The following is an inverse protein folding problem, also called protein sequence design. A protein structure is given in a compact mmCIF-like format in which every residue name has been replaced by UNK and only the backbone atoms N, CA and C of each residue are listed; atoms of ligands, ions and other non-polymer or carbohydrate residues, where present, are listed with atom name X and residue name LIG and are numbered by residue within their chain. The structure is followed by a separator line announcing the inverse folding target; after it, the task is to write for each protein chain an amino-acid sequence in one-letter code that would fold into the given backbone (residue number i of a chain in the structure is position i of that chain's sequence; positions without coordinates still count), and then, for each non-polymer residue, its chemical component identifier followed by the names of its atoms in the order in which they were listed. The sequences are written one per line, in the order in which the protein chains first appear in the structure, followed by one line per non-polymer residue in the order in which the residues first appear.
data_IF_896018407929
#
_entry.id   IF_896018407929
#
_cell.length_a   1.000
_cell.length_b   1.000
_cell.length_c   1.000
_cell.angle_alpha   90.00
_cell.angle_beta   90.00
_cell.angle_gamma   90.00
#
_symmetry.space_group_name_H-M   'P 1'
#
loop_
_entity.id
_entity.type
_entity.pdbx_description
1 polymer ?
#
# COMPACT_ATOMS: atom_id res chain seq x y z
N UNK A 1 0.33 -0.88 18.69
CA UNK A 1 1.77 -1.90 18.71
C UNK A 1 1.63 -1.02 17.12
N UNK A 2 3.27 -0.80 17.34
CA UNK A 2 3.81 -0.14 16.29
C UNK A 2 4.91 -0.89 16.03
N UNK A 3 5.20 -1.08 14.26
CA UNK A 3 6.16 -1.93 13.59
C UNK A 3 7.17 -0.88 13.04
N UNK A 4 8.07 -1.10 13.04
CA UNK A 4 8.91 -0.06 11.99
C UNK A 4 9.78 -1.06 11.00
N UNK A 5 10.26 -0.72 9.92
CA UNK A 5 10.65 -1.15 9.09
C UNK A 5 11.74 -0.36 8.08
N UNK A 6 12.59 -0.59 7.23
CA UNK A 6 13.99 0.09 6.61
C UNK A 6 14.19 -0.36 5.34
N UNK A 7 13.93 -0.06 4.62
CA UNK A 7 14.01 -0.78 2.97
C UNK A 7 14.89 0.57 2.50
N UNK A 8 16.13 0.14 2.04
CA UNK A 8 16.92 1.06 0.96
C UNK A 8 16.91 2.57 1.50
N UNK A 9 17.35 2.71 3.07
CA UNK A 9 16.98 4.22 3.58
C UNK A 9 15.62 4.73 3.97
N UNK A 10 14.60 4.03 3.20
CA UNK A 10 13.45 4.65 3.52
C UNK A 10 12.44 3.64 4.69
N UNK A 11 12.32 4.83 5.62
CA UNK A 11 11.33 4.04 6.91
C UNK A 11 10.13 4.40 6.92
N UNK A 12 9.35 3.05 6.94
CA UNK A 12 7.90 2.51 7.26
C UNK A 12 7.84 2.42 8.69
N UNK A 13 6.63 3.20 9.05
CA UNK A 13 5.97 3.11 10.52
C UNK A 13 4.60 2.19 10.07
N UNK A 14 4.30 1.65 10.71
CA UNK A 14 2.61 0.77 10.78
C UNK A 14 2.10 0.91 12.57
N UNK A 15 1.21 1.96 12.22
CA UNK A 15 0.41 2.06 13.54
C UNK A 15 -0.52 0.97 13.88
N UNK A 16 -0.56 0.12 14.54
CA UNK A 16 -1.70 -0.55 14.23
C UNK A 16 -2.90 -0.47 16.16
N UNK A 17 -3.91 -0.44 15.74
CA UNK A 17 -5.31 0.04 16.57
C UNK A 17 -6.27 -1.08 16.48
N UNK A 18 -6.86 -1.33 17.64
CA UNK A 18 -7.77 -2.00 17.56
C UNK A 18 -9.20 -1.26 17.59
N UNK A 19 -10.12 -1.45 17.23
CA UNK A 19 -11.66 -0.65 17.29
C UNK A 19 -12.78 -1.54 17.37
N UNK A 20 -13.63 -1.31 18.36
CA UNK A 20 -14.51 -1.56 18.75
C UNK A 20 -15.79 -0.76 19.06
N UNK A 21 -17.26 -0.63 18.23
CA UNK A 21 -18.88 -0.62 18.17
C UNK A 21 -19.41 -1.66 19.50
N UNK A 22 -20.38 -0.97 19.51
CA UNK A 22 -21.58 -2.06 20.10
C UNK A 22 -21.73 -3.35 19.18
N UNK A 23 -21.89 -3.57 18.13
CA UNK A 23 -21.92 -4.45 16.82
C UNK A 23 -20.84 -5.12 16.09
N UNK A 24 -20.11 -4.36 15.85
CA UNK A 24 -18.58 -4.21 15.18
C UNK A 24 -17.57 -4.09 16.14
N UNK A 25 -16.55 -5.26 15.38
CA UNK A 25 -14.73 -4.85 15.97
C UNK A 25 -14.17 -5.16 15.11
N UNK A 26 -12.61 -4.55 15.13
CA UNK A 26 -11.59 -5.04 14.34
C UNK A 26 -10.46 -4.20 14.69
N UNK A 27 -9.75 -4.22 13.08
CA UNK A 27 -8.13 -3.55 13.34
C UNK A 27 -8.29 -2.68 12.24
N UNK A 28 -7.48 -1.69 12.80
CA UNK A 28 -6.65 -0.55 11.79
C UNK A 28 -5.33 0.11 11.82
N UNK A 29 -5.22 -0.37 10.43
CA UNK A 29 -4.02 0.02 10.62
C UNK A 29 -3.40 1.21 9.79
N UNK A 30 -2.50 2.38 10.24
CA UNK A 30 -1.76 3.23 9.32
C UNK A 30 -0.59 2.87 9.23
N UNK A 31 -0.03 3.14 7.73
CA UNK A 31 1.42 3.44 6.89
C UNK A 31 1.47 4.60 7.14
N UNK A 32 3.26 4.83 7.78
CA UNK A 32 3.59 6.30 7.13
C UNK A 32 4.87 5.96 6.71
N UNK A 33 5.64 7.02 5.89
CA UNK A 33 6.62 6.73 5.19
C UNK A 33 7.78 8.02 5.87
N UNK A 34 8.26 7.34 6.43
CA UNK A 34 9.86 8.75 6.35
C UNK A 34 9.37 9.43 8.12
N UNK A 35 8.09 8.96 8.91
CA UNK A 35 7.96 9.52 10.21
C UNK A 35 6.43 10.29 9.95
N UNK A 36 6.45 11.06 8.87
CA UNK A 36 5.20 11.98 8.44
C UNK A 36 4.18 11.72 7.60
N UNK A 37 4.88 11.21 6.58
CA UNK A 37 3.68 11.00 5.63
C UNK A 37 2.58 9.63 5.44
N UNK A 38 1.91 10.40 5.96
CA UNK A 38 0.69 8.89 5.83
C UNK A 38 0.45 8.79 4.77
N UNK A 39 0.83 7.76 3.76
CA UNK A 39 0.57 6.96 2.96
C UNK A 39 -0.59 6.13 2.82
N UNK A 40 -1.12 4.89 3.72
CA UNK A 40 -2.46 4.46 3.49
C UNK A 40 -3.09 3.81 5.02
N UNK A 41 -4.25 3.82 4.85
CA UNK A 41 -5.26 3.20 5.91
C UNK A 41 -6.07 2.38 5.31
N UNK A 42 -6.18 1.04 6.38
CA UNK A 42 -7.12 0.35 6.29
C UNK A 42 -7.75 -0.06 7.45
N UNK A 43 -8.99 -0.43 7.17
CA UNK A 43 -9.63 -0.70 8.51
C UNK A 43 -10.60 -2.19 8.24
N UNK A 44 -10.01 -2.99 8.88
CA UNK A 44 -11.00 -4.68 8.74
C UNK A 44 -12.12 -4.55 9.77
N UNK A 45 -12.66 -5.20 9.53
CA UNK A 45 -14.01 -5.49 10.26
C UNK A 45 -13.79 -6.97 10.56
N UNK A 46 -14.10 -7.64 12.00
CA UNK A 46 -14.43 -9.42 11.98
C UNK A 46 -15.75 -9.43 12.43
N UNK A 47 -16.31 -10.57 11.43
CA UNK A 47 -17.56 -10.72 11.78
C UNK A 47 -17.40 -12.62 13.41
N UNK A 48 -16.60 -12.85 13.46
CA UNK A 48 -16.13 -14.01 13.77
C UNK A 48 -14.47 -14.17 14.31
N UNK A 49 -14.49 -14.23 15.87
CA UNK A 49 -13.41 -14.31 16.28
C UNK A 49 -12.32 -15.48 15.73
N UNK A 50 -11.51 -15.47 15.18
CA UNK A 50 -10.76 -16.23 14.58
C UNK A 50 -9.04 -15.97 15.12
N UNK A 51 -8.07 -16.75 14.32
CA UNK A 51 -7.26 -16.95 15.05
C UNK A 51 -6.39 -15.34 14.06
N UNK A 52 -6.71 -14.84 13.09
CA UNK A 52 -6.29 -13.72 12.52
C UNK A 52 -6.76 -12.58 13.26
N UNK A 53 -7.73 -12.86 13.76
CA UNK A 53 -8.71 -11.54 14.69
C UNK A 53 -7.96 -11.23 15.97
N UNK A 54 -7.10 -12.39 16.40
CA UNK A 54 -5.62 -11.40 17.17
C UNK A 54 -4.63 -11.02 17.01
N UNK A 55 -4.36 -10.81 15.13
CA UNK A 55 -3.05 -10.43 14.90
C UNK A 55 -3.30 -9.41 13.83
N UNK A 56 -2.41 -8.13 14.35
CA UNK A 56 -2.54 -7.28 12.75
C UNK A 56 -2.10 -7.74 11.37
N UNK A 57 -1.18 -8.88 10.82
CA UNK A 57 -1.05 -9.43 10.01
C UNK A 57 -1.99 -8.96 9.00
N UNK A 58 -3.25 -9.31 8.91
CA UNK A 58 -3.84 -9.13 7.69
C UNK A 58 -3.92 -7.53 7.41
N UNK A 59 -4.68 -6.73 8.21
CA UNK A 59 -4.52 -5.58 8.17
C UNK A 59 -3.12 -4.95 7.75
N UNK A 60 -2.63 -5.17 8.25
CA UNK A 60 -0.85 -4.81 7.56
C UNK A 60 -0.35 -5.11 5.83
N UNK A 61 -0.92 -6.17 6.05
CA UNK A 61 -1.02 -6.75 4.30
C UNK A 61 -1.69 -5.96 3.67
N UNK A 62 -3.36 -5.71 4.29
CA UNK A 62 -4.19 -5.14 3.40
C UNK A 62 -3.74 -3.50 3.02
N UNK A 63 -3.55 -2.97 4.47
CA UNK A 63 -2.90 -1.35 3.71
C UNK A 63 -1.70 -1.17 2.56
N UNK A 64 -0.89 -2.21 2.96
CA UNK A 64 0.70 -2.40 2.12
C UNK A 64 -0.60 -2.66 0.48
N UNK A 65 -1.17 -3.46 0.51
CA UNK A 65 -1.57 -3.92 -1.16
C UNK A 65 -2.04 -2.71 -1.30
N UNK A 66 -3.13 -1.76 -0.74
CA UNK A 66 -3.82 -0.81 -1.41
C UNK A 66 -2.92 0.40 -1.67
N UNK A 67 -1.62 0.30 -1.33
CA UNK A 67 -1.08 1.87 -1.60
C UNK A 67 -0.78 1.10 -2.79
N UNK A 68 -0.23 -0.67 -3.14
CA UNK A 68 0.71 -0.83 -4.03
C UNK A 68 -0.27 -0.53 -5.71
N UNK A 69 -1.75 -0.83 -5.55
CA UNK A 69 -2.89 -0.99 -6.59
C UNK A 69 -3.11 0.60 -6.61
N UNK A 70 -3.13 1.64 -5.43
CA UNK A 70 -3.20 2.90 -5.79
C UNK A 70 -2.15 3.59 -6.53
N UNK A 71 -0.71 2.92 -6.82
CA UNK A 71 0.51 3.33 -7.55
C UNK A 71 0.69 3.10 -8.53
N UNK A 72 0.00 1.60 -9.22
CA UNK A 72 0.20 0.85 -10.08
C UNK A 72 -1.52 1.63 -11.06
N UNK A 73 -2.45 2.26 -10.15
CA UNK A 73 -3.85 3.04 -10.86
C UNK A 73 -3.09 4.46 -11.08
N UNK A 74 -1.84 5.03 -10.41
CA UNK A 74 -1.71 6.30 -10.82
C UNK A 74 -0.85 6.13 -11.58
N UNK A 75 0.14 5.33 -12.09
CA UNK A 75 0.48 5.04 -13.45
C UNK A 75 -0.02 4.73 -14.54
N UNK A 76 -1.38 4.00 -13.89
CA UNK A 76 -1.97 3.47 -15.63
C UNK A 76 -2.47 4.25 -16.30
N UNK A 77 -3.46 5.60 -14.86
CA UNK A 77 -4.00 6.78 -15.89
C UNK A 77 -2.84 8.19 -16.09
N UNK A 78 -1.78 8.15 -15.68
CA UNK A 78 -0.79 8.97 -16.64
C UNK A 78 -0.59 8.29 -17.88
N UNK A 79 -0.13 6.93 -18.19
CA UNK A 79 -0.30 6.43 -19.34
C UNK A 79 -1.42 6.72 -20.38
N UNK A 80 -2.48 6.47 -19.67
CA UNK A 80 -3.51 7.02 -20.35
C UNK A 80 -3.52 8.14 -21.43
N UNK A 81 -3.59 9.23 -20.31
CA UNK A 81 -3.48 10.65 -20.65
C UNK A 81 -2.37 10.99 -21.29
N UNK A 82 -0.94 10.40 -21.46
CA UNK A 82 0.10 10.33 -22.27
C UNK A 82 -0.42 10.07 -23.66
N UNK A 83 -1.07 9.17 -23.41
CA UNK A 83 -1.57 8.36 -24.73
C UNK A 83 -2.62 9.03 -26.21
N UNK A 84 -3.56 9.47 -24.65
CA UNK A 84 -4.61 10.49 -25.65
C UNK A 84 -4.18 11.41 -26.33
N UNK A 85 -3.38 12.21 -25.55
CA UNK A 85 -2.16 13.66 -26.07
C UNK A 85 -1.48 13.06 -27.16
N UNK A 86 -1.49 11.86 -27.65
CA UNK A 86 -0.45 11.81 -28.83
C UNK A 86 0.90 11.79 -28.35
N UNK A 87 1.32 12.39 -27.02
CA UNK A 87 2.60 12.45 -26.32
C UNK A 87 3.58 11.42 -26.59
N UNK A 88 3.27 10.60 -26.88
CA UNK A 88 3.79 8.98 -26.83
C UNK A 88 3.17 8.13 -27.80
N UNK A 89 3.61 7.35 -28.85
CA UNK A 89 3.83 6.57 -29.76
C UNK A 89 2.98 5.10 -28.48
N UNK A 90 2.24 3.99 -29.39
CA UNK A 90 2.01 2.92 -28.58
C UNK A 90 3.11 2.30 -27.76
N UNK A 91 4.04 2.17 -28.69
CA UNK A 91 5.32 1.50 -28.10
C UNK A 91 6.21 1.94 -26.93
N UNK A 92 6.09 3.26 -27.09
CA UNK A 92 6.47 4.22 -25.48
C UNK A 92 5.89 4.30 -25.18
N UNK A 93 4.58 4.29 -24.90
CA UNK A 93 3.97 4.03 -23.86
C UNK A 93 3.94 3.09 -23.45
N UNK A 94 3.78 1.94 -23.61
CA UNK A 94 4.24 0.65 -23.04
C UNK A 94 5.30 0.72 -22.16
N UNK A 95 6.39 1.00 -22.90
CA UNK A 95 8.37 1.19 -21.89
C UNK A 95 7.95 1.99 -20.96
N UNK A 96 6.99 2.97 -21.37
CA UNK A 96 6.87 4.13 -20.18
C UNK A 96 6.38 3.28 -18.89
N UNK A 97 4.85 2.57 -18.91
CA UNK A 97 4.15 1.90 -18.12
C UNK A 97 5.03 0.55 -17.58
N UNK A 98 6.21 0.01 -18.29
CA UNK A 98 6.66 -1.00 -17.43
C UNK A 98 7.81 -0.17 -16.91
N UNK A 99 8.79 0.87 -17.31
CA UNK A 99 9.20 2.14 -16.55
C UNK A 99 8.92 2.64 -15.13
N UNK A 100 7.64 2.82 -15.01
CA UNK A 100 6.91 3.15 -13.66
C UNK A 100 6.79 1.99 -12.65
N UNK A 101 6.10 0.74 -13.43
CA UNK A 101 6.17 -0.48 -12.79
C UNK A 101 7.02 -1.45 -11.80
N UNK A 102 8.77 -0.64 -12.47
CA UNK A 102 9.62 -0.97 -12.45
C UNK A 102 10.44 0.11 -11.15
N UNK A 103 9.57 0.68 -11.23
CA UNK A 103 10.57 2.41 -10.41
C UNK A 103 10.68 1.32 -8.70
N UNK A 104 11.96 1.83 -8.68
CA UNK A 104 12.50 1.70 -7.06
C UNK A 104 11.66 2.14 -6.01
N UNK A 105 11.00 2.92 -6.11
CA UNK A 105 9.82 3.11 -4.77
C UNK A 105 8.65 2.26 -4.80
N UNK A 106 8.12 1.82 -6.27
CA UNK A 106 7.27 0.87 -6.38
C UNK A 106 8.06 -0.40 -5.56
N UNK A 107 9.46 -0.75 -5.88
CA UNK A 107 10.04 -2.15 -5.58
C UNK A 107 9.86 -2.46 -4.24
N UNK A 108 10.17 -1.48 -3.30
CA UNK A 108 10.23 -0.80 -1.89
C UNK A 108 8.95 -1.32 -0.95
N UNK A 109 7.97 -0.78 -1.69
CA UNK A 109 6.44 -1.46 -1.23
C UNK A 109 6.15 -3.00 -1.28
N UNK A 110 6.31 -3.95 -2.21
CA UNK A 110 6.95 -5.25 -2.79
C UNK A 110 7.41 -5.75 -1.27
N UNK A 111 8.97 -5.30 -1.21
CA UNK A 111 9.60 -5.36 -0.46
C UNK A 111 9.32 -5.51 1.55
N UNK A 112 8.37 -4.18 1.42
CA UNK A 112 7.74 -4.70 2.67
C UNK A 112 6.59 -5.47 2.97
N UNK A 113 5.82 -5.39 2.03
CA UNK A 113 4.52 -6.38 1.83
C UNK A 113 4.95 -7.57 2.16
N UNK A 114 6.34 -8.57 1.77
CA UNK A 114 6.99 -9.71 1.83
C UNK A 114 7.48 -9.69 3.23
N UNK A 115 7.89 -8.77 4.25
CA UNK A 115 8.28 -8.75 5.31
C UNK A 115 6.81 -9.31 6.21
N UNK A 116 5.82 -9.00 5.96
CA UNK A 116 4.85 -9.61 6.94
C UNK A 116 3.86 -10.91 5.93
#
# INVERSE_FOLDING_TARGET
MIYNREINGVKFTLVCESWSTRNSWGHEVTLYKNDYAKIGRAKIRYYNRTWESYQYQSAIKAVIFETIERIKAAAKETFKTLHHYKVLTKKRAAEFAQYLANDPEFAIYNELYKMF
#
